data_IF_848921150990
#
_entry.id   IF_848921150990
#
_cell.length_a   1.000
_cell.length_b   1.000
_cell.length_c   1.000
_cell.angle_alpha   90.00
_cell.angle_beta   90.00
_cell.angle_gamma   90.00
#
_symmetry.space_group_name_H-M   'P 1'
#
loop_
_entity.id
_entity.type
_entity.pdbx_description
1 polymer ?
#
# COMPACT_ATOMS: atom_id res chain seq x y z
N UNK A 1 -12.41 -14.79 -21.58
CA UNK A 1 -10.56 -14.69 -21.84
C UNK A 1 -10.20 -13.41 -21.80
N UNK A 2 -10.43 -12.54 -22.96
CA UNK A 2 -9.88 -11.32 -23.30
C UNK A 2 -10.61 -10.17 -21.97
N UNK A 3 -11.71 -10.61 -21.46
CA UNK A 3 -12.58 -9.85 -20.34
C UNK A 3 -11.82 -9.64 -19.22
N UNK A 4 -11.05 -10.87 -18.36
CA UNK A 4 -10.32 -10.92 -18.08
C UNK A 4 -9.27 -10.24 -17.43
N UNK A 5 -8.43 -10.54 -19.00
CA UNK A 5 -6.92 -9.92 -18.97
C UNK A 5 -7.29 -8.21 -18.93
N UNK A 6 -7.80 -7.84 -19.86
CA UNK A 6 -8.85 -6.31 -20.15
C UNK A 6 -8.97 -5.84 -18.38
N UNK A 7 -9.64 -6.27 -17.37
CA UNK A 7 -10.19 -6.10 -16.30
C UNK A 7 -8.63 -6.39 -15.48
N UNK A 8 -8.09 -7.16 -15.63
CA UNK A 8 -6.98 -7.29 -14.89
C UNK A 8 -5.82 -5.94 -15.07
N UNK A 9 -5.59 -5.71 -16.48
CA UNK A 9 -4.40 -4.13 -17.00
C UNK A 9 -5.60 -3.17 -16.14
N UNK A 10 -6.42 -2.73 -16.34
CA UNK A 10 -6.97 -1.61 -15.87
C UNK A 10 -7.19 -1.91 -13.62
N UNK A 11 -7.26 -2.97 -13.37
CA UNK A 11 -7.26 -3.45 -12.01
C UNK A 11 -5.25 -2.69 -11.96
N UNK A 12 -4.41 -3.02 -12.51
CA UNK A 12 -3.18 -3.16 -12.38
C UNK A 12 -2.41 -1.31 -12.72
N UNK A 13 -3.31 -0.86 -13.60
CA UNK A 13 -2.95 0.77 -13.53
C UNK A 13 -3.76 1.49 -12.83
N UNK A 14 -4.69 1.15 -12.45
CA UNK A 14 -5.38 2.17 -10.93
C UNK A 14 -5.04 1.74 -10.02
N UNK A 15 -4.37 0.46 -9.16
CA UNK A 15 -3.27 0.31 -8.53
C UNK A 15 -2.43 1.44 -8.74
N UNK A 16 -1.58 0.86 -9.84
CA UNK A 16 -0.48 2.13 -9.79
C UNK A 16 -1.12 3.17 -9.66
N UNK A 17 -2.34 4.11 -10.15
CA UNK A 17 -2.22 5.44 -9.96
C UNK A 17 -2.20 5.53 -8.66
N UNK A 18 -3.08 5.22 -8.15
CA UNK A 18 -3.24 5.56 -6.98
C UNK A 18 -2.04 5.33 -5.65
N UNK A 19 -1.29 4.16 -6.10
CA UNK A 19 -0.19 4.45 -5.06
C UNK A 19 1.19 5.36 -5.62
N UNK A 20 1.36 6.00 -7.02
CA UNK A 20 2.15 7.05 -7.59
C UNK A 20 1.01 8.66 -6.63
N UNK A 21 -0.27 8.69 -6.61
CA UNK A 21 -0.85 9.51 -6.28
C UNK A 21 -0.51 9.93 -4.41
N UNK A 22 -0.80 8.39 -3.58
CA UNK A 22 -0.28 8.73 -2.24
C UNK A 22 1.48 8.91 -2.14
N UNK A 23 1.96 8.31 -3.11
CA UNK A 23 3.75 8.94 -2.79
C UNK A 23 4.20 10.55 -3.00
N UNK A 24 3.35 11.21 -3.99
CA UNK A 24 3.17 12.52 -4.07
C UNK A 24 2.80 13.14 -2.91
N UNK A 25 1.38 12.87 -2.56
CA UNK A 25 1.00 13.22 -1.45
C UNK A 25 2.13 13.00 -0.37
N UNK A 26 2.79 12.10 0.09
CA UNK A 26 3.90 11.88 1.06
C UNK A 26 4.90 12.92 1.00
N UNK A 27 5.68 13.16 -0.52
CA UNK A 27 6.41 14.10 -0.51
C UNK A 27 6.26 15.30 -0.68
N UNK A 28 4.90 15.74 -0.83
CA UNK A 28 4.31 17.12 -0.54
C UNK A 28 4.06 17.50 1.02
N UNK A 29 3.82 16.62 1.86
CA UNK A 29 3.45 16.65 2.98
C UNK A 29 5.01 16.78 4.04
N UNK A 30 5.94 15.92 3.26
CA UNK A 30 7.07 15.90 3.78
C UNK A 30 7.58 17.32 3.50
N UNK A 31 7.94 17.88 2.55
CA UNK A 31 8.45 19.01 2.36
C UNK A 31 7.89 20.13 3.09
N UNK A 32 6.31 20.36 2.74
CA UNK A 32 5.70 21.27 3.76
C UNK A 32 5.59 21.30 4.76
N UNK A 33 5.89 20.15 5.80
CA UNK A 33 5.83 20.26 7.46
C UNK A 33 7.30 19.36 7.98
N UNK A 34 7.88 19.10 7.18
CA UNK A 34 9.07 18.79 7.64
C UNK A 34 9.19 17.60 9.04
N UNK A 35 8.48 16.60 8.85
CA UNK A 35 8.00 15.37 9.32
C UNK A 35 9.29 15.06 10.55
N UNK A 36 9.30 14.85 11.84
CA UNK A 36 10.35 13.92 12.49
C UNK A 36 10.75 12.92 11.60
N UNK A 37 11.79 11.93 11.86
CA UNK A 37 12.88 11.32 10.90
C UNK A 37 11.70 9.80 11.26
N UNK A 38 11.34 9.46 12.39
CA UNK A 38 10.61 8.43 12.35
C UNK A 38 9.45 8.03 12.12
N UNK A 39 8.48 9.46 11.98
CA UNK A 39 6.84 9.77 11.44
C UNK A 39 7.22 9.42 9.62
N UNK A 40 8.49 9.50 9.44
CA UNK A 40 8.79 9.66 7.95
C UNK A 40 8.68 8.03 7.54
N UNK A 41 10.11 7.23 8.38
CA UNK A 41 10.36 5.69 8.14
C UNK A 41 9.11 5.16 8.09
N UNK A 42 8.04 5.61 9.32
CA UNK A 42 7.10 4.77 9.62
C UNK A 42 5.82 4.96 8.35
N UNK A 43 6.14 5.71 7.44
CA UNK A 43 5.41 6.38 6.19
C UNK A 43 5.78 5.71 5.31
N UNK A 44 7.64 5.34 4.94
CA UNK A 44 8.20 4.80 3.89
C UNK A 44 7.60 3.12 4.09
N UNK A 45 7.85 2.64 5.31
CA UNK A 45 7.64 1.06 5.60
C UNK A 45 5.75 0.78 5.65
N UNK A 46 5.09 1.78 5.94
CA UNK A 46 3.69 1.71 5.60
C UNK A 46 3.62 1.77 3.55
N UNK A 47 3.87 2.42 2.74
CA UNK A 47 4.47 2.35 1.48
C UNK A 47 4.59 1.15 0.88
N UNK A 48 5.77 0.99 1.52
CA UNK A 48 6.17 -0.30 0.78
C UNK A 48 5.22 -1.43 1.28
N UNK A 49 5.04 -1.60 2.59
CA UNK A 49 4.06 -2.95 2.48
C UNK A 49 2.31 -3.20 1.98
N UNK A 50 2.09 -1.73 1.91
CA UNK A 50 0.69 -1.58 1.16
C UNK A 50 0.84 -2.21 -0.25
N UNK A 51 2.40 -1.51 -0.82
CA UNK A 51 2.65 -1.71 -2.28
C UNK A 51 2.72 -3.31 -2.26
N UNK A 52 3.31 -4.12 -1.36
CA UNK A 52 3.59 -5.59 -1.81
C UNK A 52 2.13 -6.31 -1.06
N UNK A 53 0.97 -5.87 -0.12
CA UNK A 53 0.08 -6.35 -0.11
C UNK A 53 -1.00 -5.58 -1.10
N UNK A 54 -0.49 -5.26 -2.23
CA UNK A 54 -1.69 -4.54 -3.38
C UNK A 54 -0.88 -5.52 -4.45
N UNK A 55 0.06 -6.14 -4.63
CA UNK A 55 0.65 -6.78 -5.67
C UNK A 55 0.29 -8.22 -5.22
N UNK A 56 0.40 -8.72 -4.15
CA UNK A 56 0.44 -9.89 -3.65
C UNK A 56 -1.49 -9.66 -3.62
N UNK A 57 -2.63 -8.65 -3.57
CA UNK A 57 -3.76 -9.45 -4.10
C UNK A 57 -3.79 -9.42 -5.69
N UNK A 58 -3.65 -8.84 -6.59
CA UNK A 58 -3.14 -8.25 -8.23
C UNK A 58 -2.46 -10.13 -8.11
N UNK A 59 -1.87 -10.37 -7.69
CA UNK A 59 -1.52 -11.75 -8.23
C UNK A 59 -2.22 -12.79 -8.00
N UNK A 60 -3.01 -12.85 -6.45
CA UNK A 60 -4.15 -13.85 -6.53
C UNK A 60 -5.37 -13.64 -7.09
N UNK A 61 -5.56 -12.49 -7.80
CA UNK A 61 -6.69 -12.15 -8.80
C UNK A 61 -6.46 -12.91 -10.12
N UNK A 62 -5.02 -12.46 -10.29
CA UNK A 62 -4.27 -13.37 -11.05
C UNK A 62 -4.44 -14.72 -11.79
N UNK A 63 -3.82 -15.57 -10.98
CA UNK A 63 -4.39 -16.94 -10.58
C UNK A 63 -5.24 -17.66 -10.23
N UNK A 64 -6.47 -16.65 -9.96
CA UNK A 64 -8.06 -17.07 -9.11
C UNK A 64 -8.24 -18.18 -9.68
N UNK A 65 -8.80 -19.21 -8.69
CA UNK A 65 -9.05 -20.77 -8.62
C UNK A 65 -7.94 -21.62 -8.36
N UNK A 66 -6.84 -21.17 -8.60
CA UNK A 66 -5.61 -22.14 -7.74
C UNK A 66 -5.32 -22.17 -6.15
N UNK A 67 -4.58 -22.80 -5.67
CA UNK A 67 -4.06 -22.70 -4.37
C UNK A 67 -3.27 -21.40 -3.79
N UNK A 68 -2.85 -20.62 -5.21
CA UNK A 68 -1.39 -19.97 -5.11
C UNK A 68 -2.39 -18.80 -4.68
N UNK A 69 -3.96 -18.44 -5.51
CA UNK A 69 -4.54 -17.56 -5.58
C UNK A 69 -4.78 -17.72 -3.92
N UNK A 70 -4.98 -18.50 -3.15
CA UNK A 70 -5.42 -18.67 -1.25
C UNK A 70 -4.55 -18.22 -0.81
N UNK A 71 -2.91 -18.55 -1.48
CA UNK A 71 -1.66 -18.20 -0.40
C UNK A 71 -1.51 -16.63 -0.46
N UNK A 72 -1.63 -16.35 -1.99
CA UNK A 72 -1.47 -14.72 -2.22
C UNK A 72 -2.07 -14.07 -1.72
N UNK A 73 -3.54 -14.14 -1.11
CA UNK A 73 -4.63 -13.41 -0.50
C UNK A 73 -4.61 -13.07 0.81
N UNK A 74 -3.99 -14.58 1.51
CA UNK A 74 -3.25 -14.19 2.87
C UNK A 74 -2.40 -13.24 3.04
N UNK A 75 -1.20 -13.34 2.31
CA UNK A 75 -0.31 -12.63 2.84
C UNK A 75 -1.01 -11.35 2.40
N UNK A 76 -1.60 -11.04 1.25
CA UNK A 76 -1.46 -9.80 1.21
C UNK A 76 -2.69 -9.30 2.34
N UNK A 77 -3.64 -9.80 3.19
CA UNK A 77 -4.17 -9.53 4.26
C UNK A 77 -3.57 -9.14 5.42
N UNK A 78 -2.35 -9.97 5.52
CA UNK A 78 -1.38 -9.86 6.85
C UNK A 78 -0.71 -8.62 6.01
N UNK A 79 0.25 -8.52 5.11
CA UNK A 79 0.73 -7.32 4.71
C UNK A 79 0.32 -5.55 4.86
N UNK A 80 -1.46 -6.09 4.13
CA UNK A 80 -2.15 -5.17 4.55
C UNK A 80 -2.33 -4.76 6.31
N UNK A 81 -2.89 -5.54 7.14
CA UNK A 81 -2.69 -5.00 8.38
C UNK A 81 -1.21 -4.35 9.08
N UNK A 82 -0.14 -4.94 8.84
CA UNK A 82 0.51 -4.19 9.07
C UNK A 82 1.40 -3.28 8.75
N UNK A 83 0.50 -2.69 7.32
CA UNK A 83 0.88 -1.50 6.66
C UNK A 83 -0.07 -0.03 7.04
N UNK A 84 -1.21 -1.17 7.95
CA UNK A 84 -2.34 -0.15 9.10
C UNK A 84 -1.53 0.07 10.12
N UNK A 85 -0.92 -0.50 10.68
CA UNK A 85 -0.23 -0.59 11.83
C UNK A 85 0.71 0.68 11.61
N UNK A 86 1.80 0.46 10.83
CA UNK A 86 2.59 1.78 10.57
C UNK A 86 2.58 3.03 10.37
N UNK A 87 1.03 2.63 9.66
CA UNK A 87 0.82 4.36 8.97
C UNK A 87 -0.18 4.84 10.25
N UNK A 88 -0.59 4.48 11.51
CA UNK A 88 -1.08 4.33 12.36
C UNK A 88 -0.05 5.24 13.61
N UNK A 89 0.66 4.16 13.26
CA UNK A 89 2.12 4.87 14.65
C UNK A 89 2.77 5.89 13.73
N UNK A 90 2.43 6.63 12.86
CA UNK A 90 3.29 7.54 11.83
C UNK A 90 2.16 8.59 12.03
N UNK A 91 1.43 8.29 11.98
CA UNK A 91 -0.40 9.76 12.57
C UNK A 91 0.21 9.90 13.70
N UNK A 92 -0.10 8.60 15.05
CA UNK A 92 -0.02 9.09 16.12
C UNK A 92 1.19 9.92 16.69
N UNK A 93 2.39 9.45 16.22
CA UNK A 93 3.55 10.44 16.50
C UNK A 93 3.43 12.26 16.36
N UNK A 94 2.78 11.74 14.74
CA UNK A 94 2.39 13.29 14.16
C UNK A 94 1.85 14.72 14.98
N UNK A 95 0.44 13.62 15.54
CA UNK A 95 -0.15 14.31 16.42
C UNK A 95 0.47 15.15 17.49
N UNK A 96 0.97 13.50 17.98
CA UNK A 96 1.80 14.45 19.71
C UNK A 96 2.73 15.15 19.37
N UNK A 97 3.22 15.22 18.06
CA UNK A 97 4.36 16.35 17.82
C UNK A 97 4.08 17.72 17.95
N UNK A 98 2.68 17.67 17.36
CA UNK A 98 2.28 18.98 17.02
C UNK A 98 1.60 19.32 18.44
N UNK A 99 1.60 18.96 19.39
CA UNK A 99 0.95 19.50 20.63
C UNK A 99 1.95 19.84 21.40
#
# INVERSE_FOLDING_TARGET
>A
MLLKEEVYKMLNWGFGSVMATQFIFVIGLWLNHKFDARSFVYIIIYLALFTFAGYSLLMAINTTGSEEASFNLTIAGILWVLSVLFLLLSIFRLVRIRK
#
